data_IF_032135231471
#
_entry.id   IF_032135231471
#
_cell.length_a   1.000
_cell.length_b   1.000
_cell.length_c   1.000
_cell.angle_alpha   90.00
_cell.angle_beta   90.00
_cell.angle_gamma   90.00
#
_symmetry.space_group_name_H-M   'P 1'
#
loop_
_entity.id
_entity.type
_entity.pdbx_description
1 polymer ?
#
# COMPACT_ATOMS: atom_id res chain seq x y z
N UNK A 1 10.32 4.03 16.88
CA UNK A 1 9.06 5.34 16.84
C UNK A 1 8.70 4.51 15.51
N UNK A 2 7.31 3.64 15.79
CA UNK A 2 6.50 3.17 14.44
C UNK A 2 6.21 4.22 13.55
N UNK A 3 6.59 4.19 12.48
CA UNK A 3 6.23 5.04 11.35
C UNK A 3 4.70 4.58 11.23
N UNK A 4 3.80 5.81 11.13
CA UNK A 4 2.71 5.80 10.96
C UNK A 4 1.88 6.43 9.64
N UNK A 5 1.82 5.82 8.03
CA UNK A 5 0.96 6.37 7.33
C UNK A 5 -0.23 6.94 7.19
N UNK A 6 -1.33 6.39 8.20
CA UNK A 6 -2.50 6.76 8.23
C UNK A 6 -3.17 5.82 6.77
N UNK A 7 -3.26 4.94 6.15
CA UNK A 7 -3.46 3.89 5.72
C UNK A 7 -4.30 2.63 5.96
N UNK A 8 -5.47 1.92 5.13
CA UNK A 8 -5.72 0.77 5.27
C UNK A 8 -5.36 0.26 4.13
N UNK A 9 -4.38 -0.53 4.84
CA UNK A 9 -3.95 -1.65 3.39
C UNK A 9 -3.96 -3.38 3.58
N UNK A 10 -4.43 -3.61 2.00
CA UNK A 10 -4.51 -5.25 2.21
C UNK A 10 -3.09 -5.75 1.03
N UNK A 11 -2.84 -7.02 1.38
CA UNK A 11 -2.05 -7.62 0.31
C UNK A 11 -2.84 -7.82 -1.29
N UNK A 12 -2.04 -7.47 -2.09
CA UNK A 12 -2.29 -7.40 -3.45
C UNK A 12 -2.04 -9.44 -3.67
N UNK A 13 -3.69 -9.89 -3.77
CA UNK A 13 -3.76 -11.21 -4.27
C UNK A 13 -3.90 -11.51 -5.35
N UNK A 14 -4.06 -12.66 -6.28
CA UNK A 14 -3.73 -13.14 -7.28
C UNK A 14 -5.18 -12.44 -7.97
N UNK A 15 -6.49 -12.84 -7.22
CA UNK A 15 -7.50 -12.10 -7.63
C UNK A 15 -8.16 -10.51 -7.91
N UNK A 16 -7.46 -9.60 -6.90
CA UNK A 16 -6.98 -8.49 -7.15
C UNK A 16 -5.70 -7.94 -8.32
N UNK A 17 -5.23 -8.90 -8.51
CA UNK A 17 -4.05 -8.72 -9.58
C UNK A 17 -4.91 -8.57 -10.89
N UNK A 18 -5.66 -9.77 -10.69
CA UNK A 18 -6.78 -9.66 -12.33
C UNK A 18 -7.71 -8.67 -12.02
N UNK A 19 -8.26 -8.01 -11.04
CA UNK A 19 -9.04 -6.70 -11.00
C UNK A 19 -8.32 -6.01 -11.30
N UNK A 20 -7.24 -5.60 -11.06
CA UNK A 20 -6.60 -4.10 -11.14
C UNK A 20 -5.44 -4.59 -12.44
N UNK A 21 -5.82 -5.42 -13.37
CA UNK A 21 -5.00 -5.51 -14.42
C UNK A 21 -3.38 -5.73 -14.20
N UNK A 22 -2.80 -6.17 -13.07
CA UNK A 22 -1.39 -6.01 -12.76
C UNK A 22 -0.84 -7.79 -13.57
N UNK A 23 0.26 -7.35 -13.93
CA UNK A 23 1.02 -8.97 -14.27
C UNK A 23 1.23 -9.32 -13.32
N UNK A 24 1.27 -9.00 -11.90
CA UNK A 24 2.19 -9.85 -10.94
C UNK A 24 1.16 -9.94 -9.92
N UNK A 25 0.75 -10.74 -8.97
CA UNK A 25 0.63 -10.50 -7.30
C UNK A 25 1.39 -9.65 -6.72
N UNK A 26 1.91 -8.10 -6.60
CA UNK A 26 2.85 -8.04 -5.82
C UNK A 26 1.98 -6.88 -5.46
N UNK A 27 2.83 -6.29 -4.42
CA UNK A 27 3.01 -4.50 -3.93
C UNK A 27 1.22 -5.10 -2.79
N UNK A 28 1.07 -3.67 -2.32
CA UNK A 28 0.27 -3.53 -1.00
C UNK A 28 -0.72 -2.62 -1.69
N UNK A 29 -2.06 -3.39 -1.49
CA UNK A 29 -3.62 -2.07 -2.05
C UNK A 29 -4.51 -0.94 -1.12
N UNK A 30 -3.98 0.24 -1.46
CA UNK A 30 -4.82 1.15 -0.63
C UNK A 30 -5.79 0.81 -0.45
N UNK A 31 -6.37 0.42 0.58
CA UNK A 31 -8.41 0.04 0.37
C UNK A 31 -8.87 1.21 1.15
N UNK A 32 -7.99 2.23 2.03
CA UNK A 32 -8.89 3.59 2.32
C UNK A 32 -8.01 4.14 2.53
N UNK A 33 -7.41 5.75 2.45
CA UNK A 33 -6.66 6.84 3.50
C UNK A 33 -7.50 7.11 4.56
N UNK A 34 -6.94 7.45 5.76
CA UNK A 34 -7.42 8.72 6.66
C UNK A 34 -7.34 9.94 6.28
N UNK A 35 -8.40 10.84 6.39
CA UNK A 35 -8.34 12.18 6.56
C UNK A 35 -7.47 12.91 7.77
N UNK A 36 -6.48 14.35 7.36
CA UNK A 36 -5.55 14.61 7.72
C UNK A 36 -4.38 13.83 8.36
N UNK A 37 -3.80 12.72 7.71
CA UNK A 37 -2.75 12.21 7.53
C UNK A 37 -1.79 11.84 7.05
N UNK A 38 -0.34 11.62 7.13
CA UNK A 38 0.42 11.94 6.18
C UNK A 38 0.42 10.98 4.77
N UNK A 39 -0.39 10.18 4.58
CA UNK A 39 -0.31 9.75 3.09
C UNK A 39 -1.65 10.81 2.43
N UNK A 40 -2.53 11.12 3.61
CA UNK A 40 -3.56 12.24 2.12
C UNK A 40 -2.62 13.35 1.87
N UNK A 41 -1.84 13.98 3.10
CA UNK A 41 -0.71 14.96 2.32
C UNK A 41 0.25 14.80 1.31
N UNK A 42 0.47 13.76 1.41
CA UNK A 42 1.54 12.70 0.32
C UNK A 42 0.68 12.41 -1.04
N UNK A 43 -0.81 12.82 -0.94
CA UNK A 43 -1.41 12.73 -2.08
C UNK A 43 -2.13 11.37 -2.48
N UNK A 44 -1.80 10.10 -1.60
CA UNK A 44 -1.64 8.77 -1.89
C UNK A 44 -3.70 8.57 -1.86
N UNK A 45 -3.82 7.60 -2.75
CA UNK A 45 -4.94 7.72 -2.67
C UNK A 45 -5.56 6.12 -2.57
N UNK A 46 -7.02 5.64 -2.55
CA UNK A 46 -7.62 4.72 -2.63
C UNK A 46 -7.88 4.36 -3.94
N UNK A 47 -7.26 2.93 -4.13
CA UNK A 47 -6.63 2.21 -5.44
C UNK A 47 -5.38 2.53 -5.86
N UNK A 48 -4.27 2.97 -5.04
CA UNK A 48 -2.85 3.01 -5.26
C UNK A 48 -2.39 1.76 -4.52
N UNK A 49 -1.21 1.36 -5.51
CA UNK A 49 -0.66 0.32 -5.31
C UNK A 49 0.68 0.85 -5.10
N UNK A 50 1.06 0.26 -3.14
CA UNK A 50 2.12 0.12 -3.50
C UNK A 50 3.42 -0.72 -3.37
N UNK A 51 4.27 -0.47 -3.89
CA UNK A 51 5.31 -2.13 -4.66
C UNK A 51 6.42 -1.20 -4.06
N UNK A 52 6.98 -0.21 -3.31
CA UNK A 52 8.28 0.02 -2.91
C UNK A 52 8.11 1.32 -2.25
N UNK A 53 8.68 1.14 -0.92
CA UNK A 53 8.64 2.16 0.16
C UNK A 53 10.79 2.25 0.74
N UNK A 54 11.04 3.78 0.64
CA UNK A 54 12.72 4.12 0.15
C UNK A 54 13.39 3.28 -0.41
N UNK A 55 13.27 2.76 -1.57
CA UNK A 55 14.22 1.96 -2.64
C UNK A 55 14.25 0.91 -2.09
N UNK A 56 13.12 0.26 -1.08
CA UNK A 56 13.19 -1.38 -0.71
C UNK A 56 11.58 -1.76 -1.27
N UNK A 57 11.84 -2.94 -2.34
CA UNK A 57 10.50 -3.58 -2.60
C UNK A 57 9.74 -4.10 -1.31
N UNK A 58 8.17 -3.33 -1.57
CA UNK A 58 7.12 -4.44 -0.24
C UNK A 58 6.47 -5.28 -0.93
N UNK A 59 6.58 -6.65 0.08
CA UNK A 59 5.70 -7.86 -0.59
C UNK A 59 4.40 -8.04 0.57
N UNK A 60 4.62 -7.44 1.56
CA UNK A 60 3.77 -8.28 2.74
C UNK A 60 3.11 -6.78 3.38
N UNK A 61 2.31 -6.25 4.04
CA UNK A 61 1.76 -5.45 4.75
C UNK A 61 2.71 -5.16 6.14
N UNK A 62 3.13 -5.89 6.52
CA UNK A 62 3.94 -6.38 7.50
C UNK A 62 5.17 -5.73 7.36
N UNK A 63 6.26 -5.97 6.08
CA UNK A 63 6.82 -5.44 5.79
C UNK A 63 6.73 -3.61 5.78
N UNK A 64 5.74 -3.35 5.04
CA UNK A 64 5.30 -2.44 5.00
C UNK A 64 5.06 -1.25 6.27
N UNK A 65 4.98 -1.89 7.53
CA UNK A 65 4.53 -1.10 8.96
C UNK A 65 5.74 -1.26 9.62
N UNK A 66 6.59 -2.21 9.44
CA UNK A 66 7.82 -2.11 10.24
C UNK A 66 9.01 -1.36 9.53
N UNK A 67 9.06 -0.78 8.57
CA UNK A 67 9.71 0.42 7.58
C UNK A 67 9.42 1.69 8.29
#
# INVERSE_FOLDING_TARGET
>A
RRSWLGVYIQEVTPEIAEQFNLTEAKGILVGDVIEDSPAEESGIKRGDIIVEVNDEEVNSPEELQDK
#
